data_IF_998490861403
#
_entry.id   IF_998490861403
#
_cell.length_a   1.000
_cell.length_b   1.000
_cell.length_c   1.000
_cell.angle_alpha   90.00
_cell.angle_beta   90.00
_cell.angle_gamma   90.00
#
_symmetry.space_group_name_H-M   'P 1'
#
loop_
_entity.id
_entity.type
_entity.pdbx_description
1 polymer ?
#
# COMPACT_ATOMS: atom_id res chain seq x y z
N UNK A 1 56.51 -50.81 -45.47
CA UNK A 1 55.47 -51.92 -46.05
C UNK A 1 54.10 -52.10 -46.14
N UNK A 2 53.57 -51.29 -47.38
CA UNK A 2 52.45 -51.62 -48.22
C UNK A 2 51.10 -51.65 -47.98
N UNK A 3 50.34 -50.58 -47.85
CA UNK A 3 49.31 -50.86 -49.25
C UNK A 3 48.02 -51.12 -48.49
N UNK A 4 47.56 -49.93 -49.04
CA UNK A 4 46.36 -49.37 -50.52
C UNK A 4 45.20 -50.38 -50.37
N UNK A 5 43.85 -49.35 -50.35
CA UNK A 5 42.84 -49.64 -51.54
C UNK A 5 42.13 -48.31 -51.10
N UNK A 6 41.92 -47.05 -51.50
CA UNK A 6 41.51 -46.94 -53.07
C UNK A 6 40.01 -46.79 -53.11
N UNK A 7 39.19 -46.06 -53.55
CA UNK A 7 38.14 -45.90 -54.91
C UNK A 7 37.97 -44.60 -54.95
N UNK A 8 37.71 -43.47 -55.52
CA UNK A 8 37.48 -42.98 -56.79
C UNK A 8 36.87 -41.80 -57.31
N UNK A 9 36.78 -40.38 -57.11
CA UNK A 9 36.68 -39.78 -58.50
C UNK A 9 35.74 -39.85 -58.96
N UNK A 10 34.85 -38.23 -59.22
CA UNK A 10 34.30 -38.00 -60.30
C UNK A 10 33.93 -36.19 -59.88
N UNK A 11 33.93 -35.39 -60.93
CA UNK A 11 34.04 -34.00 -60.58
C UNK A 11 32.79 -33.79 -61.96
N UNK A 12 31.85 -33.26 -62.03
CA UNK A 12 31.10 -32.51 -62.82
C UNK A 12 30.80 -31.38 -62.42
N UNK A 13 31.17 -30.05 -63.26
CA UNK A 13 30.72 -28.59 -63.15
C UNK A 13 28.99 -28.00 -63.50
N UNK A 14 28.74 -27.20 -62.98
CA UNK A 14 28.40 -25.90 -63.65
C UNK A 14 27.48 -25.14 -62.93
N UNK A 15 27.91 -23.69 -62.83
CA UNK A 15 27.12 -22.47 -63.12
C UNK A 15 26.34 -22.01 -61.87
N UNK A 16 26.41 -20.55 -61.65
CA UNK A 16 25.75 -20.16 -60.31
C UNK A 16 24.14 -19.82 -61.02
N UNK A 17 23.51 -18.99 -59.85
CA UNK A 17 23.33 -17.57 -59.82
C UNK A 17 22.77 -17.08 -58.75
N UNK A 18 23.57 -16.33 -57.28
CA UNK A 18 22.91 -15.13 -57.21
C UNK A 18 21.70 -14.67 -57.08
N UNK A 19 21.24 -14.66 -56.17
CA UNK A 19 20.25 -13.57 -55.25
C UNK A 19 20.70 -13.12 -53.95
N UNK A 20 21.68 -11.74 -53.73
CA UNK A 20 21.88 -11.30 -53.00
C UNK A 20 20.60 -10.53 -52.20
N UNK A 21 20.69 -11.47 -50.74
CA UNK A 21 19.53 -10.53 -50.15
C UNK A 21 20.46 -9.72 -48.78
N UNK A 22 20.48 -8.32 -48.78
CA UNK A 22 21.11 -8.03 -47.65
C UNK A 22 20.44 -8.55 -46.39
N UNK A 23 20.90 -9.10 -45.48
CA UNK A 23 20.22 -9.21 -44.21
C UNK A 23 20.87 -8.15 -43.21
N UNK A 24 19.39 -7.69 -42.75
CA UNK A 24 19.15 -6.10 -42.26
C UNK A 24 20.69 -6.71 -40.70
N UNK A 25 20.98 -5.93 -40.19
CA UNK A 25 21.67 -6.47 -38.97
C UNK A 25 20.68 -6.65 -37.86
N UNK A 26 20.36 -7.60 -36.92
CA UNK A 26 19.71 -7.89 -36.20
C UNK A 26 19.84 -6.78 -35.09
N UNK A 27 18.97 -5.53 -34.86
CA UNK A 27 19.10 -5.11 -33.99
C UNK A 27 18.87 -5.77 -32.35
N UNK A 28 20.15 -6.26 -31.53
CA UNK A 28 19.88 -6.18 -30.58
C UNK A 28 19.74 -5.32 -28.92
N UNK A 29 18.46 -5.23 -29.00
CA UNK A 29 17.74 -4.57 -28.36
C UNK A 29 18.26 -4.79 -26.90
N UNK A 30 18.68 -3.94 -26.09
CA UNK A 30 19.23 -4.55 -24.91
C UNK A 30 17.85 -4.71 -24.18
N UNK A 31 17.23 -5.69 -23.37
CA UNK A 31 16.05 -5.45 -22.11
C UNK A 31 15.97 -4.14 -21.47
N UNK A 32 15.23 -3.14 -21.69
CA UNK A 32 15.36 -2.65 -20.92
C UNK A 32 14.41 -2.72 -19.38
N UNK A 33 15.28 -2.29 -18.72
CA UNK A 33 15.13 -2.20 -17.47
C UNK A 33 14.36 -1.78 -16.79
N UNK A 34 13.44 -2.52 -16.74
CA UNK A 34 12.16 -1.73 -15.93
C UNK A 34 12.80 -0.63 -14.56
N UNK A 35 12.09 0.40 -14.87
CA UNK A 35 12.63 1.33 -13.34
C UNK A 35 11.63 0.92 -12.66
N UNK A 36 12.01 0.38 -11.51
CA UNK A 36 11.11 -0.43 -10.59
C UNK A 36 11.07 0.84 -9.78
N UNK A 37 9.93 1.80 -9.48
CA UNK A 37 9.55 2.91 -8.60
C UNK A 37 9.54 2.37 -6.66
N UNK A 38 10.39 2.81 -6.50
CA UNK A 38 10.82 2.34 -4.89
C UNK A 38 9.76 2.32 -4.23
N UNK A 39 9.14 0.97 -4.09
CA UNK A 39 7.91 0.93 -3.34
C UNK A 39 7.97 1.24 -1.86
N UNK A 40 7.38 2.21 -1.71
CA UNK A 40 6.92 2.92 -0.32
C UNK A 40 6.47 1.84 0.59
N UNK A 41 7.82 2.17 1.41
CA UNK A 41 7.44 1.26 2.84
C UNK A 41 5.87 1.18 3.88
N UNK A 42 5.57 0.28 3.78
CA UNK A 42 4.81 -0.01 4.39
C UNK A 42 4.04 0.85 5.88
N UNK A 43 3.29 1.44 6.42
CA UNK A 43 2.44 1.89 7.68
C UNK A 43 3.38 0.78 8.41
N UNK A 44 3.38 1.61 9.78
CA UNK A 44 4.10 1.03 11.16
C UNK A 44 2.31 0.41 11.41
N UNK A 45 2.39 -0.60 12.34
CA UNK A 45 0.79 -0.93 12.68
C UNK A 45 0.53 -0.22 13.83
N UNK A 46 -0.71 -0.14 14.17
CA UNK A 46 -1.22 0.60 15.08
C UNK A 46 -1.14 -0.57 16.38
N UNK A 47 -0.67 -0.86 16.75
CA UNK A 47 -1.14 -2.18 18.84
C UNK A 47 -1.54 -1.52 19.72
N UNK A 48 -2.72 -1.79 20.29
CA UNK A 48 -3.12 -1.50 21.20
C UNK A 48 -4.08 -2.61 22.30
N UNK A 49 -4.36 -2.17 23.46
CA UNK A 49 -5.44 -3.15 24.04
C UNK A 49 -6.54 -4.06 23.22
N UNK A 50 -6.56 -5.08 23.34
CA UNK A 50 -7.31 -5.73 22.40
C UNK A 50 -6.61 -6.67 20.78
N UNK A 51 -5.61 -6.06 20.68
CA UNK A 51 -4.90 -6.25 19.48
C UNK A 51 -4.58 -7.97 19.75
N UNK A 52 -4.10 -8.42 18.48
CA UNK A 52 -3.62 -10.24 18.92
C UNK A 52 -2.57 -10.36 17.75
N UNK A 53 -2.05 -11.45 17.86
CA UNK A 53 -1.30 -11.76 16.50
C UNK A 53 0.46 -12.02 16.80
N UNK A 54 0.65 -12.15 15.27
CA UNK A 54 2.34 -11.91 15.44
C UNK A 54 2.82 -10.65 15.34
N UNK A 55 2.78 -9.73 15.24
CA UNK A 55 2.55 -8.27 15.26
C UNK A 55 2.44 -7.69 17.10
N UNK A 56 1.56 -8.09 17.69
CA UNK A 56 1.72 -8.58 19.15
C UNK A 56 2.94 -9.01 19.75
N UNK A 57 2.88 -10.18 19.13
CA UNK A 57 3.81 -11.04 19.60
C UNK A 57 5.36 -10.41 19.52
N UNK A 58 5.74 -9.98 18.48
CA UNK A 58 7.06 -8.95 18.02
C UNK A 58 6.94 -7.96 18.69
N UNK A 59 5.88 -7.15 19.63
CA UNK A 59 6.63 -6.21 20.05
C UNK A 59 6.83 -6.27 21.67
N UNK A 60 6.17 -8.06 21.95
CA UNK A 60 6.43 -8.16 23.24
C UNK A 60 7.66 -8.73 24.03
N UNK A 61 7.94 -9.01 22.42
CA UNK A 61 9.94 -9.83 22.55
C UNK A 61 10.38 -8.08 22.28
N UNK A 62 10.18 -7.59 21.89
CA UNK A 62 11.16 -6.15 21.67
C UNK A 62 10.65 -5.51 23.22
N UNK A 63 9.75 -5.39 23.69
CA UNK A 63 9.24 -5.09 24.89
C UNK A 63 10.52 -5.88 25.99
N UNK A 64 10.71 -7.38 25.96
CA UNK A 64 11.23 -8.14 26.86
C UNK A 64 13.06 -7.28 26.58
N UNK A 65 12.84 -7.32 25.18
CA UNK A 65 14.82 -7.07 24.94
C UNK A 65 14.83 -5.75 25.45
N UNK A 66 13.91 -4.81 26.04
CA UNK A 66 14.50 -3.46 26.58
C UNK A 66 13.86 -3.68 28.12
N UNK A 67 14.28 -5.31 28.39
CA UNK A 67 13.72 -5.26 29.89
C UNK A 67 12.76 -4.98 31.00
N UNK A 68 11.60 -5.13 29.53
CA UNK A 68 10.11 -5.41 30.31
C UNK A 68 9.63 -6.98 30.29
N UNK A 69 9.39 -7.07 31.94
CA UNK A 69 9.01 -8.74 32.28
C UNK A 69 7.76 -8.80 31.60
N UNK A 70 7.12 -9.27 30.17
CA UNK A 70 5.96 -9.43 30.15
C UNK A 70 6.09 -10.62 29.29
N UNK A 71 4.89 -11.69 29.14
CA UNK A 71 4.55 -12.51 28.28
C UNK A 71 4.51 -12.39 26.73
N UNK A 72 5.07 -12.92 26.09
CA UNK A 72 4.99 -13.27 24.50
C UNK A 72 3.60 -14.38 23.93
N UNK A 73 2.55 -13.44 24.21
CA UNK A 73 1.72 -14.60 24.18
C UNK A 73 0.66 -14.22 22.71
N UNK A 74 0.97 -13.10 22.22
CA UNK A 74 0.35 -12.54 21.53
C UNK A 74 -0.65 -12.32 21.42
N UNK A 75 -1.08 -11.88 22.66
CA UNK A 75 -2.39 -11.01 23.05
C UNK A 75 -2.10 -9.34 23.83
N UNK A 76 -2.71 -8.65 23.35
CA UNK A 76 -2.05 -6.86 24.04
C UNK A 76 -3.34 -6.89 24.99
N UNK A 77 -3.06 -7.35 25.78
CA UNK A 77 -4.07 -7.13 27.30
C UNK A 77 -3.42 -6.09 28.21
N UNK A 78 -3.76 -5.61 29.51
CA UNK A 78 -3.02 -4.62 30.40
C UNK A 78 -2.11 -4.84 30.62
N UNK A 79 -1.42 -6.01 30.66
CA UNK A 79 0.08 -5.72 31.21
C UNK A 79 0.97 -5.51 30.30
N UNK A 80 0.48 -5.70 28.65
CA UNK A 80 1.27 -5.38 27.62
C UNK A 80 1.05 -4.08 27.96
N UNK A 81 -0.44 -2.96 27.66
CA UNK A 81 -0.52 -1.64 28.02
C UNK A 81 0.02 -1.04 28.51
N UNK A 82 1.09 -1.75 30.41
CA UNK A 82 1.13 -0.95 31.44
C UNK A 82 2.69 -1.28 30.48
N UNK A 83 3.41 -2.26 30.39
CA UNK A 83 5.00 -1.72 29.64
C UNK A 83 5.08 -0.82 28.51
N UNK A 84 4.01 -0.99 27.81
CA UNK A 84 3.76 0.06 26.87
C UNK A 84 4.39 1.84 26.99
N UNK A 85 3.36 1.93 28.27
CA UNK A 85 3.27 3.38 28.96
C UNK A 85 4.53 3.48 29.58
N UNK A 86 5.00 2.60 30.55
CA UNK A 86 6.42 2.77 31.39
C UNK A 86 7.76 2.86 29.83
N UNK A 87 7.81 1.70 29.06
CA UNK A 87 8.40 2.50 27.90
C UNK A 87 8.47 3.61 27.34
N UNK A 88 7.43 4.08 26.56
CA UNK A 88 6.78 5.51 26.39
C UNK A 88 7.05 6.70 27.68
N UNK A 89 7.21 6.35 28.65
CA UNK A 89 7.60 7.25 29.78
C UNK A 89 9.18 7.40 29.61
N UNK A 90 9.91 6.34 29.32
CA UNK A 90 10.87 5.92 29.99
C UNK A 90 12.09 6.59 28.83
N UNK A 91 10.79 6.89 27.13
CA UNK A 91 11.97 7.27 25.62
C UNK A 91 11.17 8.78 25.70
N UNK A 92 10.47 9.76 26.65
CA UNK A 92 9.97 11.02 26.55
C UNK A 92 8.57 10.64 25.65
N UNK A 93 7.96 9.97 25.22
CA UNK A 93 6.64 9.29 24.47
C UNK A 93 5.58 10.17 25.01
N UNK A 94 4.49 10.26 24.85
CA UNK A 94 3.38 10.25 25.43
C UNK A 94 2.96 8.65 25.77
N UNK A 95 2.63 8.81 27.04
CA UNK A 95 2.42 7.15 27.60
C UNK A 95 1.26 6.70 27.65
N UNK A 96 0.39 7.06 26.08
CA UNK A 96 -0.85 6.69 26.04
C UNK A 96 -1.14 4.97 25.59
N UNK A 97 -0.12 4.28 25.99
CA UNK A 97 0.08 2.79 25.71
C UNK A 97 -0.52 2.13 24.76
N UNK A 98 -0.21 2.69 23.52
CA UNK A 98 -0.83 2.63 21.80
C UNK A 98 0.68 2.24 21.71
N UNK A 99 1.48 1.26 20.81
CA UNK A 99 2.22 1.53 19.92
C UNK A 99 1.86 1.55 18.97
N UNK A 100 2.41 3.29 18.32
CA UNK A 100 2.12 3.57 16.98
C UNK A 100 3.58 3.65 16.52
N UNK A 101 3.85 4.63 15.37
CA UNK A 101 5.02 4.82 14.51
C UNK A 101 6.25 5.31 15.47
N UNK A 102 5.64 6.34 16.13
CA UNK A 102 6.87 6.77 17.19
C UNK A 102 7.51 6.19 18.31
N UNK A 103 6.20 5.13 18.69
CA UNK A 103 6.70 3.93 19.79
C UNK A 103 7.63 2.64 19.25
N UNK A 104 6.90 2.53 18.25
CA UNK A 104 8.16 1.48 16.84
C UNK A 104 9.26 1.75 16.65
N UNK A 105 9.64 3.13 16.43
CA UNK A 105 10.72 3.88 15.89
C UNK A 105 11.74 3.67 17.23
N UNK A 106 11.59 3.98 18.33
CA UNK A 106 11.94 3.82 19.69
C UNK A 106 12.08 2.42 20.07
N UNK A 107 11.56 1.47 19.88
CA UNK A 107 11.28 0.35 20.24
C UNK A 107 12.00 -1.13 19.79
N UNK A 108 12.18 -0.82 18.29
CA UNK A 108 13.16 -1.93 17.68
C UNK A 108 14.57 -1.77 17.85
N UNK A 109 15.16 -2.70 17.46
CA UNK A 109 16.65 -3.43 17.64
C UNK A 109 17.29 -3.84 16.66
N UNK A 110 18.51 -3.03 15.65
CA UNK A 110 18.70 -3.75 14.61
C UNK A 110 18.95 -4.95 15.10
N UNK A 111 19.02 -6.13 14.27
CA UNK A 111 19.32 -7.34 14.48
C UNK A 111 20.32 -7.93 13.16
N UNK A 112 20.80 -8.59 13.22
CA UNK A 112 22.27 -8.96 11.98
C UNK A 112 22.66 -10.30 12.52
N UNK A 113 23.51 -11.04 11.42
CA UNK A 113 24.74 -11.98 11.53
C UNK A 113 25.15 -12.27 13.22
N UNK A 114 24.99 -13.38 13.84
CA UNK A 114 25.23 -13.03 15.10
C UNK A 114 25.19 -13.04 16.27
N UNK A 115 23.69 -11.76 16.02
CA UNK A 115 22.87 -11.44 17.02
C UNK A 115 21.92 -12.27 17.39
N UNK A 116 21.98 -12.42 19.14
CA UNK A 116 20.89 -13.03 19.88
C UNK A 116 19.96 -12.77 20.77
N UNK A 117 18.77 -13.40 20.86
CA UNK A 117 18.17 -13.08 22.05
C UNK A 117 16.44 -12.64 21.70
N UNK A 118 16.07 -11.82 22.48
CA UNK A 118 14.26 -11.53 21.99
C UNK A 118 14.12 -11.07 21.03
N UNK A 119 14.74 -9.79 20.50
CA UNK A 119 14.85 -9.42 19.35
C UNK A 119 14.78 -10.04 18.28
N UNK A 120 15.80 -10.49 18.11
CA UNK A 120 15.92 -12.08 17.41
C UNK A 120 14.69 -12.80 16.92
N UNK A 121 14.08 -13.21 18.12
CA UNK A 121 12.36 -14.07 18.44
C UNK A 121 11.59 -13.38 17.39
N UNK A 122 11.56 -11.74 17.50
CA UNK A 122 10.68 -10.86 17.20
C UNK A 122 10.78 -10.83 15.30
N UNK A 123 11.96 -10.55 14.82
CA UNK A 123 12.09 -10.79 13.61
C UNK A 123 11.95 -11.89 13.46
N UNK A 124 12.57 -13.33 13.58
CA UNK A 124 12.05 -14.87 13.21
C UNK A 124 10.12 -15.13 13.14
N UNK A 125 9.92 -14.39 14.23
CA UNK A 125 8.23 -14.47 14.36
C UNK A 125 7.73 -13.30 13.29
N UNK A 126 7.87 -12.88 12.69
CA UNK A 126 7.12 -11.60 11.89
C UNK A 126 7.87 -12.26 10.36
N UNK A 127 8.94 -12.85 10.07
CA UNK A 127 9.67 -13.58 8.84
C UNK A 127 8.60 -14.74 8.54
N UNK A 128 8.53 -15.73 9.80
CA UNK A 128 7.38 -16.59 9.95
C UNK A 128 6.18 -16.47 9.31
N UNK A 129 5.65 -15.09 9.94
CA UNK A 129 4.08 -14.66 9.51
C UNK A 129 4.18 -14.44 8.16
N UNK A 130 4.75 -14.09 7.51
CA UNK A 130 5.33 -13.38 6.24
C UNK A 130 5.31 -14.86 5.11
N UNK A 131 5.80 -15.90 5.68
CA UNK A 131 5.53 -17.20 4.87
C UNK A 131 7.44 -17.49 5.12
N UNK A 132 8.12 -17.12 5.65
CA UNK A 132 9.43 -17.84 5.56
C UNK A 132 9.53 -18.56 6.24
N UNK A 133 10.39 -19.95 6.01
CA UNK A 133 10.56 -21.12 6.90
C UNK A 133 11.57 -20.73 7.56
N UNK A 134 11.41 -20.20 9.20
CA UNK A 134 12.61 -19.97 10.03
C UNK A 134 12.36 -20.39 11.77
N UNK A 135 12.96 -20.87 12.00
CA UNK A 135 13.06 -21.33 13.53
C UNK A 135 13.13 -20.37 14.50
N UNK A 136 11.96 -19.78 15.38
CA UNK A 136 12.04 -18.86 16.43
C UNK A 136 12.69 -19.49 17.23
N UNK A 137 14.48 -19.52 17.51
CA UNK A 137 15.27 -19.52 18.52
C UNK A 137 15.61 -18.50 19.12
N UNK A 138 15.56 -17.04 18.30
CA UNK A 138 16.08 -16.07 18.97
C UNK A 138 18.29 -16.34 18.89
N UNK A 139 17.99 -16.73 17.46
CA UNK A 139 19.89 -16.94 16.88
C UNK A 139 19.75 -16.00 15.43
N UNK A 140 20.40 -15.21 14.81
CA UNK A 140 20.21 -15.25 14.18
C UNK A 140 21.38 -15.55 13.46
N UNK A 141 21.44 -17.22 12.67
CA UNK A 141 21.91 -17.60 12.04
C UNK A 141 21.69 -17.55 10.85
N UNK A 142 22.66 -18.66 9.55
CA UNK A 142 22.20 -18.43 8.35
C UNK A 142 21.16 -18.70 8.05
N UNK A 143 20.38 -19.71 8.67
CA UNK A 143 18.83 -19.70 8.19
C UNK A 143 17.97 -18.28 8.45
N UNK A 144 17.93 -17.55 9.28
CA UNK A 144 17.74 -15.98 9.39
C UNK A 144 18.35 -14.95 8.22
N UNK A 145 19.57 -15.36 8.10
CA UNK A 145 20.18 -14.59 7.13
C UNK A 145 19.28 -14.63 5.37
N UNK A 146 19.23 -15.67 5.26
CA UNK A 146 19.36 -16.16 4.32
C UNK A 146 17.59 -15.76 3.93
N UNK A 147 16.37 -15.81 4.96
CA UNK A 147 15.37 -15.56 4.82
C UNK A 147 15.38 -14.01 4.85
N UNK A 148 15.99 -13.26 5.96
CA UNK A 148 15.85 -11.50 5.49
C UNK A 148 16.38 -11.14 4.54
N UNK A 149 17.72 -12.06 3.38
CA UNK A 149 17.64 -11.33 2.33
C UNK A 149 16.57 -11.06 1.19
N UNK A 150 16.09 -12.81 0.96
CA UNK A 150 14.91 -12.83 0.00
C UNK A 150 13.66 -12.49 0.94
N UNK A 151 13.54 -11.80 2.06
CA UNK A 151 12.34 -10.88 2.09
C UNK A 151 12.35 -9.16 1.65
N UNK A 152 13.98 -9.28 1.88
CA UNK A 152 14.24 -7.55 1.61
C UNK A 152 14.17 -7.54 0.17
N UNK A 153 14.52 -8.68 -0.55
CA UNK A 153 14.47 -8.80 -2.22
C UNK A 153 13.02 -8.81 -2.33
N UNK A 154 11.77 -9.22 -1.93
CA UNK A 154 10.53 -9.41 -2.23
C UNK A 154 9.71 -7.96 -2.15
N UNK A 155 10.50 -6.92 -1.15
CA UNK A 155 9.97 -6.36 -0.43
C UNK A 155 10.57 -4.67 -1.45
N UNK A 156 11.54 -5.11 -2.43
CA UNK A 156 11.94 -4.38 -2.80
C UNK A 156 12.94 -3.11 -2.18
N UNK A 157 13.79 -4.09 -1.29
CA UNK A 157 14.94 -3.35 -0.04
C UNK A 157 16.18 -4.06 -0.51
N UNK A 158 17.49 -3.14 0.06
CA UNK A 158 18.56 -3.54 -0.33
C UNK A 158 18.48 -4.89 0.89
N UNK A 159 18.71 -5.85 -0.02
CA UNK A 159 19.07 -7.59 0.43
C UNK A 159 20.53 -7.46 1.64
N UNK A 160 20.76 -6.66 1.98
CA UNK A 160 22.02 -6.91 2.98
C UNK A 160 21.47 -7.94 4.12
N UNK A 161 20.76 -8.59 4.64
CA UNK A 161 20.56 -9.60 5.36
C UNK A 161 20.31 -8.85 6.81
N UNK A 162 20.37 -7.78 6.95
CA UNK A 162 19.80 -6.76 8.31
C UNK A 162 18.55 -6.36 8.26
N UNK A 163 18.08 -6.56 9.68
CA UNK A 163 17.15 -6.25 10.05
C UNK A 163 17.31 -4.30 10.17
N UNK A 164 17.46 -4.15 9.87
CA UNK A 164 17.26 -2.04 10.34
C UNK A 164 15.73 -1.44 10.20
N UNK A 165 15.61 -0.38 10.44
CA UNK A 165 14.62 0.24 10.54
C UNK A 165 13.51 -0.03 9.55
N UNK A 166 13.74 0.15 7.90
CA UNK A 166 13.19 -0.41 6.95
C UNK A 166 12.31 -1.49 7.02
N UNK A 167 13.28 -2.68 6.87
CA UNK A 167 12.96 -4.24 7.69
C UNK A 167 12.38 -4.40 8.13
N UNK A 168 12.11 -3.80 9.36
CA UNK A 168 11.23 -3.62 10.42
C UNK A 168 9.81 -3.14 10.25
N UNK A 169 10.11 -2.03 9.10
CA UNK A 169 8.83 -1.30 9.26
C UNK A 169 8.15 -2.46 7.89
N UNK A 170 8.74 -3.09 7.11
CA UNK A 170 8.11 -4.27 6.46
C UNK A 170 7.91 -5.00 7.13
N UNK A 171 9.01 -5.45 8.16
CA UNK A 171 8.14 -6.96 8.93
C UNK A 171 6.62 -6.63 9.46
N UNK A 172 6.77 -5.85 10.06
CA UNK A 172 6.26 -5.50 11.46
C UNK A 172 4.69 -4.69 10.64
N UNK A 173 4.86 -4.03 9.53
CA UNK A 173 3.80 -3.86 8.68
C UNK A 173 3.15 -4.93 8.39
N UNK A 174 1.51 -4.71 8.18
CA UNK A 174 0.77 -5.72 7.45
C UNK A 174 1.30 -5.25 5.79
N UNK A 175 2.73 -6.05 5.72
CA UNK A 175 2.73 -6.02 4.29
C UNK A 175 1.72 -6.70 3.65
N UNK A 176 0.88 -5.89 3.14
CA UNK A 176 -0.23 -6.57 2.56
C UNK A 176 0.27 -7.85 1.40
N UNK A 177 0.49 -8.78 1.96
CA UNK A 177 -0.14 -10.07 1.01
C UNK A 177 -1.61 -10.41 1.12
N UNK A 178 -2.03 -9.49 0.95
CA UNK A 178 -3.29 -9.07 0.24
C UNK A 178 -3.64 -7.78 0.49
N UNK A 179 -3.35 -6.93 -0.45
CA UNK A 179 -3.78 -5.49 -0.48
C UNK A 179 -4.99 -5.56 0.18
N UNK A 180 -5.34 -4.32 0.66
CA UNK A 180 -6.46 -4.32 1.69
C UNK A 180 -7.55 -4.37 0.78
N UNK A 181 -8.49 -5.17 1.05
CA UNK A 181 -9.67 -5.65 -0.09
C UNK A 181 -10.59 -4.36 -0.44
N UNK A 182 -10.97 -4.05 -1.52
CA UNK A 182 -11.72 -3.16 -1.51
C UNK A 182 -13.39 -2.98 -0.54
N UNK A 183 -13.27 -3.60 -0.01
CA UNK A 183 -14.45 -4.07 0.72
C UNK A 183 -14.25 -3.55 2.15
N UNK A 184 -12.80 -4.07 3.03
CA UNK A 184 -12.30 -4.12 4.11
C UNK A 184 -11.90 -2.48 3.98
N UNK A 185 -11.23 -1.65 2.91
CA UNK A 185 -11.20 -0.31 2.73
C UNK A 185 -12.68 0.76 2.92
N UNK A 186 -13.68 0.24 2.24
CA UNK A 186 -15.25 0.70 2.09
C UNK A 186 -15.39 0.66 3.52
N UNK A 187 -15.67 -0.64 4.05
CA UNK A 187 -15.68 -0.90 5.56
C UNK A 187 -15.55 0.32 6.70
N UNK A 188 -14.00 0.51 6.42
CA UNK A 188 -13.18 1.23 7.16
C UNK A 188 -13.99 2.89 7.26
N UNK A 189 -14.43 3.25 5.78
CA UNK A 189 -14.52 4.55 5.71
C UNK A 189 -16.07 4.29 6.02
N UNK A 190 -16.89 3.63 6.05
CA UNK A 190 -18.32 3.69 6.55
C UNK A 190 -18.56 3.90 8.17
N UNK A 191 -17.22 3.35 8.79
CA UNK A 191 -16.84 3.36 10.52
C UNK A 191 -16.16 4.36 11.11
N UNK A 192 -15.86 5.44 10.05
CA UNK A 192 -15.16 6.64 10.49
C UNK A 192 -15.98 7.42 10.66
N UNK A 193 -16.07 8.12 11.58
CA UNK A 193 -16.95 9.29 11.97
C UNK A 193 -16.45 10.31 11.43
N UNK A 194 -15.86 11.00 11.04
CA UNK A 194 -14.85 11.96 10.79
C UNK A 194 -15.35 12.12 9.34
N UNK A 195 -15.81 11.22 8.60
CA UNK A 195 -16.06 10.96 6.88
C UNK A 195 -17.76 10.97 6.72
N UNK A 196 -17.90 11.96 6.28
CA UNK A 196 -19.27 12.32 6.28
C UNK A 196 -19.59 11.96 4.41
N UNK A 197 -20.34 11.15 3.92
CA UNK A 197 -20.77 10.71 2.92
C UNK A 197 -22.56 11.77 2.06
N UNK A 198 -22.15 12.24 1.38
CA UNK A 198 -23.55 12.48 0.58
C UNK A 198 -24.42 11.21 0.39
N UNK A 199 -25.86 11.36 0.59
CA UNK A 199 -26.79 10.51 -0.19
C UNK A 199 -27.31 11.07 -0.84
N UNK A 200 -26.63 11.77 -1.57
CA UNK A 200 -27.54 12.15 -3.13
C UNK A 200 -25.88 12.75 -3.82
N UNK A 201 -26.24 12.98 -5.19
CA UNK A 201 -25.65 13.36 -6.39
C UNK A 201 -25.52 14.72 -6.56
N UNK A 202 -24.75 15.77 -6.23
CA UNK A 202 -24.39 17.44 -6.81
C UNK A 202 -24.81 18.09 -7.95
N UNK A 203 -24.87 16.62 -8.65
CA UNK A 203 -24.63 17.43 -10.21
C UNK A 203 -26.37 17.74 -10.95
N UNK A 204 -27.55 17.60 -10.22
CA UNK A 204 -28.53 18.00 -10.58
C UNK A 204 -29.99 16.92 -10.10
N UNK A 205 -31.12 17.69 -9.19
CA UNK A 205 -32.00 16.60 -8.59
C UNK A 205 -32.90 15.59 -9.35
N UNK A 206 -32.11 14.63 -8.55
CA UNK A 206 -33.16 13.44 -8.24
C UNK A 206 -32.55 12.47 -8.73
N UNK A 207 -32.41 11.37 -8.44
CA UNK A 207 -33.58 10.91 -7.20
C UNK A 207 -33.53 9.05 -7.15
N UNK A 208 -32.52 9.05 -5.38
CA UNK A 208 -32.52 7.52 -4.93
C UNK A 208 -32.00 6.53 -6.27
N UNK A 209 -31.38 6.58 -7.60
CA UNK A 209 -30.94 5.81 -8.19
C UNK A 209 -29.54 4.76 -7.61
N UNK A 210 -28.94 5.05 -6.53
CA UNK A 210 -28.32 4.47 -5.90
C UNK A 210 -26.45 4.91 -6.50
N UNK A 211 -26.65 5.84 -6.98
CA UNK A 211 -25.20 6.28 -7.63
C UNK A 211 -24.92 7.42 -6.82
N UNK A 212 -25.06 7.83 -5.70
CA UNK A 212 -24.83 8.88 -4.48
C UNK A 212 -22.99 8.22 -3.79
N UNK A 213 -22.54 8.92 -3.45
CA UNK A 213 -21.33 9.04 -3.07
C UNK A 213 -21.18 7.68 -1.66
N UNK A 214 -22.21 7.84 -0.68
CA UNK A 214 -22.62 6.94 -0.04
C UNK A 214 -23.32 5.31 -0.37
N UNK A 215 -23.74 5.32 -1.45
CA UNK A 215 -24.36 4.17 -2.20
C UNK A 215 -23.35 3.39 -2.65
N UNK A 216 -22.14 4.16 -3.42
CA UNK A 216 -21.11 4.05 -3.95
C UNK A 216 -20.19 3.31 -2.73
N UNK A 217 -19.92 4.09 -1.91
CA UNK A 217 -18.92 3.55 -0.43
C UNK A 217 -19.41 1.93 -0.05
N UNK A 218 -20.93 1.96 0.22
CA UNK A 218 -21.86 0.72 0.42
C UNK A 218 -21.79 -0.38 -0.51
N UNK A 219 -21.96 -0.18 -1.76
CA UNK A 219 -21.66 -1.66 -2.42
C UNK A 219 -19.81 -2.07 -2.51
N UNK A 220 -19.33 -1.12 -2.63
CA UNK A 220 -17.54 -1.22 -2.58
C UNK A 220 -17.89 -2.25 -1.18
N UNK A 221 -18.32 -1.66 0.06
CA UNK A 221 -18.21 -2.46 0.98
C UNK A 221 -19.02 -4.00 0.97
N UNK A 222 -19.69 -4.03 0.05
CA UNK A 222 -20.20 -5.09 0.35
C UNK A 222 -19.93 -6.44 -0.95
N UNK A 223 -18.88 -5.53 -1.43
CA UNK A 223 -17.91 -6.29 -2.65
C UNK A 223 -18.83 -6.28 -4.37
N UNK A 224 -19.06 -5.23 -4.10
CA UNK A 224 -19.87 -4.75 -5.42
C UNK A 224 -19.25 -3.67 -6.20
N UNK A 225 -19.25 -3.71 -7.70
CA UNK A 225 -18.61 -2.38 -8.15
C UNK A 225 -20.07 -0.94 -7.40
N UNK A 226 -19.38 0.14 -8.00
CA UNK A 226 -19.76 0.99 -7.19
C UNK A 226 -20.54 1.59 -8.67
N UNK A 227 -21.94 2.07 -8.53
CA UNK A 227 -23.19 2.64 -9.39
C UNK A 227 -22.59 4.22 -10.14
N UNK A 228 -22.12 4.60 -11.27
CA UNK A 228 -22.64 5.30 -12.03
C UNK A 228 -24.51 5.92 -12.70
N UNK A 229 -24.18 7.21 -12.33
CA UNK A 229 -25.66 7.43 -12.77
C UNK A 229 -25.60 7.38 -14.22
N UNK A 230 -26.78 7.65 -14.65
CA UNK A 230 -27.47 8.05 -16.02
C UNK A 230 -28.10 9.17 -16.21
N UNK A 231 -28.02 10.19 -15.09
CA UNK A 231 -28.21 11.72 -15.01
C UNK A 231 -27.11 12.46 -16.16
N UNK A 232 -27.63 13.21 -17.29
CA UNK A 232 -26.94 14.22 -17.81
C UNK A 232 -25.74 13.71 -18.36
N UNK A 233 -24.63 13.69 -18.45
CA UNK A 233 -23.68 13.25 -19.60
C UNK A 233 -22.73 12.09 -18.74
N UNK A 234 -23.40 11.48 -17.54
CA UNK A 234 -22.89 10.02 -17.06
C UNK A 234 -22.94 9.07 -18.25
N UNK A 235 -22.47 8.10 -17.90
CA UNK A 235 -22.19 6.78 -18.74
C UNK A 235 -22.98 5.96 -18.28
N UNK A 236 -23.46 5.93 -17.42
CA UNK A 236 -24.64 4.70 -16.81
C UNK A 236 -23.45 3.28 -16.26
N UNK A 237 -23.88 2.60 -16.05
CA UNK A 237 -23.19 0.89 -15.24
C UNK A 237 -22.46 1.02 -14.79
N UNK A 238 -21.39 0.55 -13.70
CA UNK A 238 -20.70 0.21 -13.03
C UNK A 238 -18.80 0.22 -13.02
N UNK A 239 -18.62 0.57 -11.93
CA UNK A 239 -16.97 0.56 -11.75
C UNK A 239 -16.42 0.07 -10.19
N UNK A 240 -15.52 -0.31 -10.34
CA UNK A 240 -15.14 -0.63 -9.07
C UNK A 240 -14.04 0.60 -8.80
N UNK A 241 -14.06 0.71 -7.48
CA UNK A 241 -13.48 1.85 -6.91
C UNK A 241 -12.00 1.54 -6.81
N UNK A 242 -10.98 2.30 -6.88
CA UNK A 242 -9.64 2.32 -7.12
C UNK A 242 -9.06 2.12 -5.51
N UNK A 243 -8.03 1.15 -5.23
CA UNK A 243 -7.71 0.91 -3.98
C UNK A 243 -7.26 1.72 -3.17
N UNK A 244 -6.31 2.35 -3.99
CA UNK A 244 -5.04 3.61 -3.84
C UNK A 244 -5.92 4.56 -3.38
N UNK A 245 -7.34 5.22 -4.02
CA UNK A 245 -8.09 6.18 -4.00
C UNK A 245 -8.72 6.00 -2.71
N UNK A 246 -9.43 4.61 -2.40
CA UNK A 246 -9.74 4.11 -0.87
C UNK A 246 -8.96 3.67 0.12
N UNK A 247 -7.56 3.69 -0.04
CA UNK A 247 -6.79 3.85 1.24
C UNK A 247 -6.68 5.36 1.63
N UNK A 248 -6.46 6.54 0.34
CA UNK A 248 -5.99 8.06 0.54
C UNK A 248 -7.16 8.09 1.35
N UNK A 249 -8.38 7.92 1.41
CA UNK A 249 -9.79 8.14 1.57
C UNK A 249 -9.41 7.79 3.41
N UNK A 250 -9.50 6.80 3.47
CA UNK A 250 -9.00 6.21 4.78
C UNK A 250 -7.87 6.82 5.93
N UNK A 251 -6.90 7.06 5.09
CA UNK A 251 -5.43 7.98 5.58
C UNK A 251 -5.88 9.25 5.97
N UNK A 252 -6.44 10.27 5.14
CA UNK A 252 -7.26 11.33 5.31
C UNK A 252 -7.94 11.64 6.59
N UNK A 253 -9.02 10.33 6.72
CA UNK A 253 -9.91 10.72 7.76
C UNK A 253 -8.89 10.36 9.09
N UNK A 254 -7.90 10.21 9.30
CA UNK A 254 -6.96 9.98 10.49
C UNK A 254 -6.71 11.46 11.14
N UNK A 255 -6.51 12.42 9.89
CA UNK A 255 -6.17 13.62 10.20
C UNK A 255 -7.28 14.97 10.05
N UNK A 256 -8.10 14.49 9.08
CA UNK A 256 -9.07 15.45 8.74
C UNK A 256 -10.82 14.86 9.24
N UNK A 257 -11.21 15.32 9.26
CA UNK A 257 -12.93 15.69 9.25
C UNK A 257 -13.36 16.01 7.75
N UNK A 258 -14.35 15.78 6.94
CA UNK A 258 -14.67 15.95 5.79
C UNK A 258 -16.02 15.12 5.25
N UNK A 259 -16.52 15.75 3.92
CA UNK A 259 -17.59 15.33 3.48
C UNK A 259 -17.51 15.07 1.79
N UNK A 260 -17.23 13.92 1.67
CA UNK A 260 -17.02 13.30 0.46
C UNK A 260 -18.95 13.38 -0.44
N UNK A 261 -18.78 14.16 -1.54
CA UNK A 261 -19.78 14.68 -2.06
C UNK A 261 -20.03 13.92 -3.68
N UNK A 262 -18.93 12.96 -3.89
CA UNK A 262 -18.81 12.91 -5.22
C UNK A 262 -18.03 11.77 -5.48
N UNK A 263 -18.14 10.54 -6.09
CA UNK A 263 -16.94 9.90 -5.90
C UNK A 263 -17.14 9.18 -8.06
N UNK A 264 -18.09 8.24 -8.04
CA UNK A 264 -18.37 7.68 -9.48
C UNK A 264 -19.69 7.80 -10.26
N UNK A 265 -20.64 8.50 -9.28
CA UNK A 265 -21.97 8.81 -9.41
C UNK A 265 -22.44 9.58 -10.65
N UNK A 266 -21.77 10.90 -10.34
CA UNK A 266 -22.58 12.24 -11.03
C UNK A 266 -22.37 12.50 -12.24
N UNK A 267 -22.80 13.21 -13.06
CA UNK A 267 -22.63 13.88 -14.26
C UNK A 267 -20.97 14.86 -14.31
N UNK A 268 -20.55 14.70 -15.04
CA UNK A 268 -18.98 15.22 -15.30
C UNK A 268 -18.80 15.36 -16.50
N UNK A 269 -17.55 16.34 -17.28
CA UNK A 269 -16.98 16.07 -18.53
C UNK A 269 -16.25 14.06 -18.51
N UNK A 270 -16.71 13.69 -20.24
CA UNK A 270 -16.76 12.65 -20.52
C UNK A 270 -15.45 11.34 -20.23
N UNK A 271 -14.18 12.73 -19.83
CA UNK A 271 -12.78 11.93 -19.83
C UNK A 271 -12.63 12.14 -18.07
N UNK A 272 -13.90 12.10 -17.29
CA UNK A 272 -13.32 12.62 -16.01
C UNK A 272 -12.76 10.96 -15.13
N UNK A 273 -11.87 11.16 -14.59
CA UNK A 273 -11.26 10.31 -13.30
C UNK A 273 -12.70 9.73 -12.11
N UNK A 274 -13.63 10.39 -12.34
CA UNK A 274 -14.74 9.86 -11.45
C UNK A 274 -15.19 8.33 -12.21
N UNK A 275 -15.56 8.54 -13.47
CA UNK A 275 -16.04 7.45 -14.49
C UNK A 275 -15.19 6.15 -14.20
N UNK A 276 -13.86 6.31 -13.70
CA UNK A 276 -12.75 5.20 -14.08
C UNK A 276 -12.69 4.69 -11.86
N UNK A 277 -13.34 5.55 -11.18
CA UNK A 277 -13.67 4.91 -10.20
C UNK A 277 -12.33 5.35 -9.40
N UNK A 278 -11.27 6.17 -9.93
CA UNK A 278 -10.10 6.51 -9.23
C UNK A 278 -10.48 7.87 -8.64
N UNK A 279 -11.44 8.53 -8.42
CA UNK A 279 -11.63 9.98 -8.30
C UNK A 279 -12.63 10.03 -7.14
N UNK A 280 -12.67 11.17 -6.13
CA UNK A 280 -13.68 12.16 -5.41
C UNK A 280 -13.86 13.23 -4.92
N UNK A 281 -14.43 13.83 -4.25
CA UNK A 281 -14.94 15.62 -4.42
C UNK A 281 -15.31 15.51 -3.17
N UNK A 282 -15.16 16.33 -2.46
CA UNK A 282 -15.16 16.94 -1.01
C UNK A 282 -15.58 18.32 -0.75
N UNK A 283 -16.91 18.98 -0.40
CA UNK A 283 -17.11 20.36 -0.15
C UNK A 283 -16.75 20.60 1.39
N UNK A 284 -16.98 20.12 2.38
CA UNK A 284 -16.43 20.12 3.68
C UNK A 284 -15.23 19.68 4.58
N UNK A 285 -14.62 20.34 5.20
CA UNK A 285 -13.17 20.29 5.52
C UNK A 285 -13.01 20.41 7.02
N UNK A 286 -13.21 19.73 8.09
CA UNK A 286 -13.05 20.03 9.53
C UNK A 286 -13.78 21.41 9.92
N UNK A 287 -15.24 20.74 9.40
CA UNK A 287 -16.38 21.37 9.39
C UNK A 287 -16.74 23.00 8.79
N UNK A 288 -15.96 23.25 7.71
CA UNK A 288 -15.73 24.38 7.33
C UNK A 288 -15.81 24.11 5.29
N UNK A 289 -16.91 25.18 5.04
CA UNK A 289 -16.91 24.79 3.49
C UNK A 289 -15.75 25.01 2.89
N UNK A 290 -14.88 24.55 1.60
CA UNK A 290 -14.17 25.06 0.81
C UNK A 290 -15.01 25.93 0.31
N UNK A 291 -14.27 26.76 -0.27
CA UNK A 291 -14.23 28.03 -0.68
C UNK A 291 -14.63 29.06 0.19
N UNK A 292 -14.80 29.27 1.76
CA UNK A 292 -15.56 29.57 2.70
C UNK A 292 -15.02 29.37 4.14
N UNK A 293 -13.12 29.44 4.26
CA UNK A 293 -12.62 29.06 5.08
C UNK A 293 -12.04 27.51 5.49
N UNK A 294 -12.38 26.52 4.51
CA UNK A 294 -11.91 25.64 4.69
C UNK A 294 -10.30 25.06 4.66
N UNK A 295 -9.60 24.42 5.58
CA UNK A 295 -7.83 24.25 4.81
C UNK A 295 -7.63 23.55 3.96
N UNK A 296 -8.49 23.67 2.62
CA UNK A 296 -8.43 23.32 1.37
C UNK A 296 -7.36 22.88 0.80
N UNK A 297 -6.17 23.97 0.98
CA UNK A 297 -4.90 23.65 0.37
C UNK A 297 -4.20 22.87 1.11
N UNK A 298 -4.11 22.82 2.33
CA UNK A 298 -3.63 21.92 3.25
C UNK A 298 -4.24 20.39 3.04
N UNK A 299 -5.37 20.11 2.46
CA UNK A 299 -6.27 19.02 1.85
C UNK A 299 -5.73 18.27 1.29
N UNK A 300 -5.78 19.54 -0.06
CA UNK A 300 -4.94 19.26 -1.33
C UNK A 300 -3.44 18.49 -1.32
N UNK A 301 -2.83 19.09 -0.21
CA UNK A 301 -1.40 18.54 -0.17
C UNK A 301 -1.02 17.20 0.69
N UNK A 302 -2.26 16.70 1.18
CA UNK A 302 -2.53 15.56 1.89
C UNK A 302 -2.38 14.75 0.71
N UNK A 303 -3.82 14.59 -0.29
CA UNK A 303 -4.15 13.87 -1.21
C UNK A 303 -2.65 13.95 -2.08
N UNK A 304 -2.18 14.67 -2.38
CA UNK A 304 -0.60 14.86 -3.35
C UNK A 304 -0.14 13.93 -2.90
N UNK A 305 0.59 13.81 -1.65
CA UNK A 305 1.32 13.22 -0.64
C UNK A 305 1.07 11.53 -0.40
N UNK A 306 -0.88 11.24 -0.95
CA UNK A 306 -0.83 10.21 -0.74
C UNK A 306 -1.04 9.51 -2.11
N UNK A 307 -0.52 10.23 -2.84
CA UNK A 307 -0.54 9.60 -4.02
C UNK A 307 -1.39 9.87 -5.29
N UNK A 308 -2.47 10.81 -5.07
CA UNK A 308 -3.06 11.88 -6.40
C UNK A 308 -2.46 11.87 -7.15
N UNK A 309 -2.81 12.11 -8.20
CA UNK A 309 -1.89 13.09 -9.31
C UNK A 309 -2.94 14.17 -9.72
N UNK A 310 -3.76 14.04 -10.14
CA UNK A 310 -4.90 15.13 -10.16
C UNK A 310 -5.41 15.71 -8.72
N UNK A 311 -5.13 17.10 -8.65
CA UNK A 311 -5.85 17.28 -7.34
C UNK A 311 -6.16 18.91 -7.73
N UNK A 312 -7.66 18.87 -8.15
CA UNK A 312 -8.06 20.93 -7.97
C UNK A 312 -8.58 21.00 -6.93
N UNK A 313 -9.02 22.52 -7.09
CA UNK A 313 -9.62 23.09 -5.80
C UNK A 313 -9.42 24.42 -6.08
N UNK A 314 -10.01 25.25 -5.23
CA UNK A 314 -10.46 26.74 -5.14
C UNK A 314 -9.30 27.49 -6.05
N UNK A 315 -9.36 27.80 -7.20
CA UNK A 315 -8.05 28.70 -7.96
C UNK A 315 -8.35 28.15 -9.56
N UNK A 316 -8.80 26.80 -9.23
CA UNK A 316 -8.45 25.89 -10.54
C UNK A 316 -10.23 26.30 -11.21
N UNK A 317 -10.17 26.31 -12.73
CA UNK A 317 -11.89 26.47 -13.45
C UNK A 317 -12.44 25.33 -12.77
N UNK A 318 -13.82 25.77 -12.36
CA UNK A 318 -14.91 25.17 -11.99
C UNK A 318 -14.72 24.58 -10.29
N UNK A 319 -13.77 24.63 -9.81
CA UNK A 319 -13.21 23.73 -8.39
C UNK A 319 -13.57 24.79 -7.45
N UNK A 320 -14.08 25.74 -7.40
CA UNK A 320 -14.35 26.82 -5.93
C UNK A 320 -15.11 26.75 -5.39
N UNK A 321 -15.59 25.73 -5.18
CA UNK A 321 -16.58 25.40 -3.38
C UNK A 321 -16.66 23.84 -3.31
N UNK A 322 -15.27 23.01 -3.92
CA UNK A 322 -15.10 21.96 -3.68
C UNK A 322 -12.98 21.66 -3.76
N UNK A 323 -12.72 20.36 -3.26
CA UNK A 323 -11.63 19.93 -3.66
C UNK A 323 -11.50 18.62 -4.49
N UNK A 324 -11.24 18.60 -5.70
CA UNK A 324 -11.27 16.93 -6.52
C UNK A 324 -9.99 16.17 -5.88
N UNK A 325 -9.38 15.00 -5.84
CA UNK A 325 -8.72 14.58 -5.19
C UNK A 325 -8.84 12.49 -6.20
N UNK A 326 -8.11 12.77 -7.56
CA UNK A 326 -7.64 11.35 -8.25
C UNK A 326 -6.36 10.79 -8.11
N UNK A 327 -6.30 9.48 -8.29
CA UNK A 327 -4.96 8.64 -8.37
C UNK A 327 -5.30 8.45 -9.62
N UNK A 328 -3.82 7.73 -10.28
CA UNK A 328 -2.93 7.22 -11.60
C UNK A 328 -4.65 6.04 -11.74
N UNK A 329 -4.63 5.66 -12.85
CA UNK A 329 -5.54 4.50 -13.21
C UNK A 329 -4.76 3.42 -13.37
#
# INVERSE_FOLDING_TARGET
MRNFLAVSVLALTLSACSQNNPVAPATTETPATAMITPQALPSWPVLRNGSTGSAVTAAQYLLRARGYSISADGVFGSGTESAVRSFQSAQGLTADGIIGANTWTRLIVTVQSGSTGDAVRAAQTLLRAKGYSVTVDGVFGSGTVSAVRSFQSAQGLSADGIVGPNTWQALAGSGSSTPDSRASLAQQILNDSGISLLTYHVSGNGAGDGADAASNIRDTAAGRAAKRSSYGTAPGGSVYLDTNMLSGIVRLGQTYSFRITEIAGGSHSANSRHYAGVAFDVDLINGQRVGSGAPHAAFMSACRSLGATEVLGPGDSGHSTHVHCAWPR
#
